data_IF_094883254179
#
_entry.id   IF_094883254179
#
_cell.length_a   1.000
_cell.length_b   1.000
_cell.length_c   1.000
_cell.angle_alpha   90.00
_cell.angle_beta   90.00
_cell.angle_gamma   90.00
#
_symmetry.space_group_name_H-M   'P 1'
#
loop_
_entity.id
_entity.type
_entity.pdbx_description
1 polymer ?
#
# COMPACT_ATOMS: atom_id res chain seq x y z
N UNK A 1 -1.42 -51.85 19.44
CA UNK A 1 -0.60 -52.17 17.47
C UNK A 1 0.62 -51.88 17.51
N UNK A 2 1.52 -52.98 17.36
CA UNK A 2 2.33 -53.71 17.43
C UNK A 2 3.31 -52.49 16.13
N UNK A 3 4.37 -51.99 17.11
CA UNK A 3 5.51 -51.24 16.81
C UNK A 3 6.39 -52.46 15.84
N UNK A 4 6.41 -52.65 14.74
CA UNK A 4 7.42 -53.04 14.19
C UNK A 4 9.23 -52.26 14.46
N UNK A 5 10.02 -53.41 15.37
CA UNK A 5 11.47 -52.65 15.86
C UNK A 5 11.99 -52.14 14.49
N UNK A 6 12.90 -51.23 15.02
CA UNK A 6 13.37 -50.20 13.87
C UNK A 6 14.24 -50.96 12.83
N UNK A 7 14.39 -52.79 13.39
CA UNK A 7 15.52 -53.33 12.71
C UNK A 7 14.32 -54.07 11.43
N UNK A 8 13.72 -54.28 12.10
CA UNK A 8 12.35 -54.83 11.08
C UNK A 8 11.82 -53.77 10.22
N UNK A 9 11.85 -52.61 10.15
CA UNK A 9 11.36 -51.33 9.39
C UNK A 9 12.60 -51.32 8.14
N UNK A 10 14.00 -51.16 8.91
CA UNK A 10 15.15 -51.72 8.27
C UNK A 10 15.16 -52.39 7.22
N UNK A 11 14.81 -53.76 7.45
CA UNK A 11 15.10 -55.15 6.93
C UNK A 11 13.57 -55.13 5.43
N UNK A 12 12.57 -54.21 5.76
CA UNK A 12 10.92 -54.44 5.35
C UNK A 12 11.66 -52.92 4.07
N UNK A 13 12.16 -51.97 4.41
CA UNK A 13 12.92 -50.88 3.36
C UNK A 13 13.83 -52.16 2.52
N UNK A 14 15.06 -51.94 3.06
CA UNK A 14 15.81 -52.91 2.22
C UNK A 14 15.42 -54.10 1.35
N UNK A 15 14.02 -54.97 2.04
CA UNK A 15 13.30 -55.90 0.85
C UNK A 15 12.56 -55.17 -0.32
N UNK A 16 12.51 -53.95 0.27
CA UNK A 16 11.17 -53.42 -0.85
C UNK A 16 11.79 -52.54 -1.70
N UNK A 17 13.30 -51.96 -1.53
CA UNK A 17 14.15 -51.29 -2.69
C UNK A 17 15.05 -52.24 -3.20
N UNK A 18 15.20 -53.51 -2.40
CA UNK A 18 15.57 -54.22 -3.29
C UNK A 18 15.03 -54.84 -4.80
N UNK A 19 13.37 -55.26 -3.93
CA UNK A 19 12.66 -55.99 -4.98
C UNK A 19 12.01 -54.48 -6.13
N UNK A 20 12.22 -53.25 -5.76
CA UNK A 20 11.90 -51.97 -6.75
C UNK A 20 13.43 -52.09 -7.35
N UNK A 21 14.36 -52.77 -6.81
CA UNK A 21 15.28 -52.68 -8.78
C UNK A 21 15.82 -53.79 -9.10
N UNK A 22 15.25 -54.70 -8.42
CA UNK A 22 15.60 -56.07 -8.80
C UNK A 22 14.51 -56.79 -9.40
N UNK A 23 13.04 -56.17 -9.59
CA UNK A 23 11.66 -56.95 -9.54
C UNK A 23 11.44 -56.77 -11.63
N UNK A 24 12.48 -57.08 -12.37
CA UNK A 24 12.52 -57.54 -13.86
C UNK A 24 12.11 -58.71 -14.35
N UNK A 25 10.84 -58.84 -14.24
CA UNK A 25 10.14 -59.79 -14.55
C UNK A 25 10.69 -60.66 -15.82
N UNK A 26 10.99 -59.76 -17.00
CA UNK A 26 11.60 -60.13 -18.52
C UNK A 26 12.95 -60.50 -18.16
N UNK A 27 14.00 -60.45 -17.91
CA UNK A 27 15.19 -60.57 -17.39
C UNK A 27 14.56 -61.84 -16.44
N UNK A 28 14.08 -62.49 -15.32
CA UNK A 28 13.85 -63.28 -14.60
C UNK A 28 12.96 -64.45 -15.27
N UNK A 29 12.06 -64.15 -16.12
CA UNK A 29 11.43 -65.14 -16.99
C UNK A 29 12.65 -65.73 -18.12
N UNK A 30 14.05 -65.02 -18.65
CA UNK A 30 14.55 -65.37 -19.41
C UNK A 30 15.97 -66.28 -18.83
N UNK A 31 15.95 -65.78 -17.69
CA UNK A 31 17.22 -66.81 -16.61
C UNK A 31 16.19 -68.04 -16.13
N UNK A 32 14.92 -68.06 -15.94
CA UNK A 32 14.57 -69.24 -15.65
C UNK A 32 14.45 -69.55 -17.22
N UNK A 33 14.02 -69.80 -18.42
CA UNK A 33 13.93 -70.23 -19.50
C UNK A 33 15.19 -71.24 -19.47
N UNK A 34 16.92 -70.34 -19.64
CA UNK A 34 17.75 -70.80 -19.86
C UNK A 34 18.25 -71.84 -18.53
N UNK A 35 18.06 -71.78 -17.04
CA UNK A 35 17.78 -72.80 -15.92
C UNK A 35 17.16 -73.72 -16.62
N UNK A 36 16.11 -74.21 -17.35
CA UNK A 36 15.44 -74.84 -17.29
C UNK A 36 15.96 -76.06 -18.93
N UNK A 37 16.56 -75.23 -19.86
CA UNK A 37 17.20 -75.46 -20.65
C UNK A 37 19.01 -76.25 -20.17
N UNK A 38 19.43 -75.82 -19.43
CA UNK A 38 20.02 -76.45 -18.85
C UNK A 38 20.06 -77.70 -18.02
N UNK A 39 18.95 -77.78 -17.14
CA UNK A 39 18.50 -78.70 -16.74
C UNK A 39 18.35 -79.91 -17.66
N UNK A 40 17.43 -79.73 -18.95
CA UNK A 40 16.83 -80.57 -19.86
C UNK A 40 18.72 -81.40 -20.07
N UNK A 41 19.02 -80.20 -20.77
CA UNK A 41 20.85 -80.55 -20.96
C UNK A 41 21.25 -81.65 -20.24
N UNK A 42 21.59 -81.61 -18.78
CA UNK A 42 22.26 -81.97 -17.90
C UNK A 42 21.35 -83.93 -18.12
N UNK A 43 20.10 -83.47 -17.36
CA UNK A 43 19.14 -84.62 -17.87
C UNK A 43 19.26 -85.89 -18.96
N UNK A 44 19.14 -85.09 -20.56
CA UNK A 44 19.65 -85.72 -21.46
C UNK A 44 20.86 -86.85 -21.61
N UNK A 45 21.65 -86.04 -20.85
CA UNK A 45 23.15 -86.65 -21.14
C UNK A 45 23.42 -87.67 -20.22
N UNK A 46 22.18 -87.89 -19.03
CA UNK A 46 22.55 -88.97 -18.30
C UNK A 46 21.38 -90.39 -18.12
N UNK A 47 20.71 -90.58 -19.24
CA UNK A 47 19.91 -91.61 -19.55
C UNK A 47 19.61 -92.02 -20.84
N UNK A 48 20.15 -93.32 -21.22
CA UNK A 48 20.80 -94.07 -22.21
C UNK A 48 18.75 -94.46 -22.26
N UNK A 49 17.97 -93.83 -23.33
CA UNK A 49 17.17 -94.80 -24.37
C UNK A 49 16.00 -95.07 -23.81
N UNK A 50 14.96 -94.62 -23.70
CA UNK A 50 13.68 -94.45 -24.57
C UNK A 50 12.86 -93.51 -24.49
N UNK A 51 13.31 -91.89 -24.14
CA UNK A 51 11.99 -90.86 -23.92
C UNK A 51 12.55 -90.19 -25.03
N UNK A 52 12.92 -90.69 -26.66
CA UNK A 52 13.42 -89.71 -27.82
C UNK A 52 12.26 -88.41 -28.12
N UNK A 53 10.87 -88.81 -28.02
CA UNK A 53 9.88 -88.27 -28.71
C UNK A 53 9.45 -87.12 -27.69
N UNK A 54 9.78 -87.92 -26.29
CA UNK A 54 9.19 -87.14 -25.19
C UNK A 54 9.87 -85.44 -24.82
N UNK A 55 11.53 -85.81 -25.33
CA UNK A 55 12.47 -85.02 -25.43
C UNK A 55 12.42 -84.00 -26.67
N UNK A 56 12.34 -84.60 -27.72
CA UNK A 56 11.81 -83.82 -28.97
C UNK A 56 11.05 -82.80 -28.90
N UNK A 57 9.67 -83.37 -28.20
CA UNK A 57 8.53 -82.18 -27.96
C UNK A 57 9.11 -81.48 -27.28
N UNK A 58 9.56 -81.35 -26.07
CA UNK A 58 10.82 -80.26 -25.17
C UNK A 58 11.45 -79.40 -25.56
N UNK A 59 12.11 -79.98 -26.44
CA UNK A 59 13.36 -79.03 -27.11
C UNK A 59 12.57 -77.68 -27.88
N UNK A 60 11.46 -78.44 -28.47
CA UNK A 60 10.41 -77.58 -30.18
C UNK A 60 10.12 -76.42 -29.18
N UNK A 61 9.45 -77.22 -27.68
CA UNK A 61 8.95 -76.32 -26.91
C UNK A 61 9.38 -75.21 -25.99
N UNK A 62 11.11 -75.93 -25.74
CA UNK A 62 11.73 -74.61 -25.33
C UNK A 62 12.30 -73.95 -26.43
N UNK A 63 12.48 -74.32 -27.87
CA UNK A 63 12.88 -73.62 -28.93
C UNK A 63 11.87 -72.67 -29.52
N UNK A 64 10.42 -72.38 -29.56
CA UNK A 64 9.33 -71.68 -29.41
C UNK A 64 9.69 -70.72 -28.30
N UNK A 65 9.46 -70.95 -26.82
CA UNK A 65 9.63 -70.53 -25.96
C UNK A 65 11.28 -69.21 -25.30
N UNK A 66 12.30 -69.74 -26.21
CA UNK A 66 12.82 -69.07 -26.26
C UNK A 66 12.71 -68.11 -27.51
N UNK A 67 12.57 -68.19 -28.73
CA UNK A 67 12.53 -67.01 -29.54
C UNK A 67 11.64 -66.02 -28.97
N UNK A 68 10.11 -66.60 -28.44
CA UNK A 68 9.55 -65.47 -27.66
C UNK A 68 9.93 -64.61 -26.53
N UNK A 69 11.15 -65.23 -25.38
CA UNK A 69 11.54 -64.56 -24.79
C UNK A 69 12.90 -63.37 -25.17
N UNK A 70 13.23 -64.32 -26.18
CA UNK A 70 14.29 -63.05 -27.20
C UNK A 70 13.78 -61.89 -27.46
N UNK A 71 12.74 -62.00 -28.02
CA UNK A 71 12.25 -61.00 -29.00
C UNK A 71 11.50 -60.19 -27.63
N UNK A 72 10.91 -60.40 -26.82
CA UNK A 72 10.48 -59.48 -25.63
C UNK A 72 11.66 -59.19 -24.93
N UNK A 73 12.41 -59.93 -24.76
CA UNK A 73 13.57 -59.53 -23.94
C UNK A 73 14.57 -58.26 -24.88
N UNK A 74 14.70 -58.02 -26.41
CA UNK A 74 14.72 -57.20 -26.94
C UNK A 74 14.09 -56.03 -27.21
N UNK A 75 12.72 -56.14 -26.97
CA UNK A 75 11.86 -55.10 -27.04
C UNK A 75 12.07 -54.24 -25.86
N UNK A 76 12.18 -55.12 -24.86
CA UNK A 76 12.45 -54.42 -23.12
C UNK A 76 13.92 -53.73 -23.14
N UNK A 77 14.94 -54.43 -23.56
CA UNK A 77 15.76 -53.42 -23.78
C UNK A 77 16.13 -52.25 -24.31
N UNK A 78 15.41 -52.41 -25.53
CA UNK A 78 14.85 -51.27 -26.46
C UNK A 78 14.02 -49.91 -25.70
N UNK A 79 13.36 -50.61 -25.11
CA UNK A 79 12.54 -50.01 -23.90
C UNK A 79 13.33 -49.25 -22.85
N UNK A 80 14.28 -49.85 -22.11
CA UNK A 80 15.47 -49.18 -21.06
C UNK A 80 16.17 -48.36 -22.25
N UNK A 81 16.39 -48.57 -22.87
CA UNK A 81 17.31 -47.53 -24.09
C UNK A 81 16.78 -46.32 -24.04
N UNK A 82 15.25 -46.34 -24.19
CA UNK A 82 14.20 -44.66 -24.24
C UNK A 82 13.95 -44.49 -23.49
N UNK A 83 13.64 -44.87 -22.45
CA UNK A 83 13.38 -44.61 -20.81
C UNK A 83 14.83 -43.77 -20.49
N UNK A 84 15.92 -44.49 -20.54
CA UNK A 84 17.61 -43.55 -20.28
C UNK A 84 17.47 -42.25 -20.85
N UNK A 85 17.20 -42.80 -22.15
CA UNK A 85 17.24 -41.06 -23.21
C UNK A 85 15.90 -40.48 -22.98
N UNK A 86 15.23 -40.63 -22.37
CA UNK A 86 14.21 -40.13 -22.10
C UNK A 86 14.28 -38.94 -20.81
N UNK A 87 14.89 -39.98 -19.69
CA UNK A 87 15.29 -39.80 -18.51
C UNK A 87 16.80 -38.45 -18.50
N UNK A 88 17.32 -38.91 -19.59
CA UNK A 88 18.61 -37.88 -19.54
C UNK A 88 18.58 -37.03 -19.98
N UNK A 89 17.23 -36.59 -21.18
CA UNK A 89 17.43 -35.48 -21.67
C UNK A 89 16.06 -34.50 -21.26
N UNK A 90 15.33 -35.24 -20.14
CA UNK A 90 13.96 -34.37 -19.50
C UNK A 90 14.12 -34.16 -17.94
N UNK A 91 15.58 -35.16 -17.34
CA UNK A 91 15.40 -34.45 -16.22
C UNK A 91 17.08 -33.47 -16.59
N UNK A 92 17.29 -33.01 -17.53
CA UNK A 92 18.28 -32.12 -17.55
C UNK A 92 17.54 -30.50 -17.86
N UNK A 93 16.47 -30.83 -18.34
CA UNK A 93 16.22 -29.24 -19.02
C UNK A 93 15.26 -29.22 -17.82
N UNK A 94 14.72 -30.29 -16.90
CA UNK A 94 13.93 -29.90 -15.69
C UNK A 94 14.50 -29.40 -14.27
N UNK A 95 15.71 -30.12 -14.41
CA UNK A 95 16.38 -29.88 -13.27
C UNK A 95 17.59 -28.35 -13.31
N UNK A 96 18.17 -28.07 -14.70
CA UNK A 96 18.31 -27.40 -14.86
C UNK A 96 17.66 -25.86 -14.48
N UNK A 97 15.93 -25.71 -14.76
CA UNK A 97 15.04 -24.48 -14.91
C UNK A 97 14.53 -25.00 -13.35
N UNK A 98 14.46 -25.46 -12.72
CA UNK A 98 14.37 -25.50 -11.32
C UNK A 98 14.65 -24.55 -10.57
N UNK A 99 16.44 -24.27 -10.66
CA UNK A 99 16.24 -23.52 -9.78
C UNK A 99 16.55 -21.97 -9.97
N UNK A 100 16.41 -22.01 -11.59
CA UNK A 100 16.14 -20.54 -11.92
C UNK A 100 14.71 -20.50 -11.63
N UNK A 101 13.92 -21.19 -11.84
CA UNK A 101 12.24 -21.05 -11.55
C UNK A 101 12.24 -20.30 -10.15
N UNK A 102 12.67 -21.29 -9.17
CA UNK A 102 13.19 -20.73 -7.88
C UNK A 102 13.80 -20.08 -6.93
N UNK A 103 15.21 -19.23 -8.40
CA UNK A 103 15.28 -17.98 -7.66
C UNK A 103 14.63 -17.08 -8.22
N UNK A 104 13.68 -16.79 -9.10
CA UNK A 104 12.71 -16.13 -9.43
C UNK A 104 11.62 -15.84 -8.78
N UNK A 105 11.29 -17.15 -8.11
CA UNK A 105 10.37 -16.95 -7.11
C UNK A 105 10.41 -16.51 -5.63
N UNK A 106 12.05 -16.40 -5.13
CA UNK A 106 12.28 -16.36 -3.88
C UNK A 106 12.71 -14.80 -4.27
N UNK A 107 13.41 -14.31 -5.63
CA UNK A 107 12.97 -12.66 -5.94
C UNK A 107 11.30 -12.06 -5.82
N UNK A 108 10.47 -12.62 -6.21
CA UNK A 108 9.07 -11.98 -6.02
C UNK A 108 8.46 -11.96 -4.84
N UNK A 109 9.02 -12.73 -3.97
CA UNK A 109 9.05 -13.13 -2.50
C UNK A 109 9.41 -12.22 -2.10
N UNK A 110 10.46 -11.54 -2.13
CA UNK A 110 11.41 -10.56 -1.83
C UNK A 110 10.88 -9.40 -2.25
N UNK A 111 10.33 -9.06 -3.31
CA UNK A 111 9.63 -7.87 -3.49
C UNK A 111 8.35 -7.67 -2.69
N UNK A 112 7.88 -8.47 -2.89
CA UNK A 112 6.24 -8.60 -2.50
C UNK A 112 6.59 -8.59 -0.86
N UNK A 113 7.27 -8.98 0.02
CA UNK A 113 7.81 -8.45 1.47
C UNK A 113 8.24 -6.88 1.44
N UNK A 114 8.81 -6.46 0.27
CA UNK A 114 9.18 -5.36 0.44
C UNK A 114 7.90 -4.27 0.01
N UNK A 115 7.29 -4.08 -0.59
CA UNK A 115 5.80 -4.31 -0.83
C UNK A 115 5.30 -4.15 0.57
N UNK A 116 4.63 -5.30 1.20
CA UNK A 116 4.30 -5.63 2.67
C UNK A 116 4.66 -4.53 3.48
N UNK A 117 6.16 -3.94 4.01
CA UNK A 117 6.76 -3.17 4.47
C UNK A 117 6.49 -1.80 4.14
N UNK A 118 6.42 -1.32 2.87
CA UNK A 118 5.91 -0.15 2.39
C UNK A 118 4.00 0.21 3.04
N UNK A 119 3.69 -1.04 2.60
CA UNK A 119 2.19 -1.16 3.25
C UNK A 119 2.36 -0.80 5.03
N UNK A 120 2.56 -1.47 5.39
CA UNK A 120 2.82 -1.55 7.30
C UNK A 120 3.33 -0.09 7.54
N UNK A 121 4.29 0.29 6.79
CA UNK A 121 4.94 1.30 7.80
C UNK A 121 4.57 2.61 6.73
N UNK A 122 4.36 2.84 6.09
CA UNK A 122 3.88 4.37 5.22
C UNK A 122 1.58 3.85 5.37
N UNK A 123 1.65 3.33 4.48
CA UNK A 123 0.33 3.65 4.35
C UNK A 123 -1.04 2.94 5.38
N UNK A 124 -0.51 2.25 6.38
CA UNK A 124 -1.43 2.08 7.35
C UNK A 124 -1.46 3.05 8.48
N UNK A 125 -0.24 3.95 9.25
CA UNK A 125 0.00 5.08 9.81
C UNK A 125 -0.76 6.31 8.90
N UNK A 126 -0.54 6.26 7.44
CA UNK A 126 -1.63 7.16 6.75
C UNK A 126 -2.78 7.18 7.03
N UNK A 127 -3.08 6.13 6.85
CA UNK A 127 -4.59 5.88 7.21
C UNK A 127 -5.07 6.29 8.53
N UNK A 128 -4.30 5.62 9.61
CA UNK A 128 -4.55 5.81 11.01
C UNK A 128 -4.99 7.21 11.45
N UNK A 129 -3.74 8.16 10.32
CA UNK A 129 -3.44 9.64 10.61
C UNK A 129 -5.23 10.31 9.92
N UNK A 130 -4.99 9.70 8.82
CA UNK A 130 -6.56 9.81 8.31
C UNK A 130 -7.89 9.71 8.98
N UNK A 131 -7.80 8.37 9.27
CA UNK A 131 -9.21 8.44 10.36
C UNK A 131 -8.90 9.01 11.83
N UNK A 132 -7.64 9.29 12.05
CA UNK A 132 -8.34 10.43 13.25
C UNK A 132 -8.18 11.67 13.05
N UNK A 133 -7.92 11.87 11.70
CA UNK A 133 -8.19 13.30 11.22
C UNK A 133 -9.63 13.53 10.59
N UNK A 134 -10.82 12.22 10.51
CA UNK A 134 -12.14 12.01 9.71
C UNK A 134 -12.74 12.22 11.25
N UNK A 135 -12.25 11.80 12.46
CA UNK A 135 -13.02 11.54 13.69
C UNK A 135 -12.80 12.57 14.46
N UNK A 136 -11.72 13.21 14.49
CA UNK A 136 -11.47 14.47 14.89
C UNK A 136 -12.75 15.82 14.20
N UNK A 137 -13.18 15.50 12.98
CA UNK A 137 -13.95 16.50 12.16
C UNK A 137 -15.35 16.04 12.51
N UNK A 138 -15.03 14.17 12.28
CA UNK A 138 -16.49 14.29 12.67
C UNK A 138 -16.93 14.57 14.47
N UNK A 139 -16.08 14.81 15.19
CA UNK A 139 -16.09 15.17 16.37
C UNK A 139 -16.29 16.84 16.62
N UNK A 140 -15.79 17.28 15.62
CA UNK A 140 -16.22 19.15 15.17
C UNK A 140 -17.27 19.16 14.48
N UNK A 141 -17.84 18.48 13.57
CA UNK A 141 -19.33 18.66 12.84
C UNK A 141 -20.57 18.10 13.71
N UNK A 142 -19.83 16.91 14.49
CA UNK A 142 -21.13 16.76 15.57
C UNK A 142 -21.38 18.08 16.26
N UNK A 143 -22.88 18.70 16.11
CA UNK A 143 -22.73 19.77 17.02
C UNK A 143 -23.38 18.69 18.75
N UNK A 144 -22.46 18.93 19.18
CA UNK A 144 -22.21 17.96 20.76
C UNK A 144 -21.48 19.32 21.36
N UNK A 145 -20.62 19.98 21.07
CA UNK A 145 -19.76 20.76 21.72
C UNK A 145 -20.05 21.99 22.21
N UNK A 146 -20.92 22.92 21.40
CA UNK A 146 -21.48 24.45 21.67
C UNK A 146 -21.80 24.44 23.14
N UNK A 147 -22.00 23.41 24.05
CA UNK A 147 -21.93 23.37 25.10
C UNK A 147 -21.16 23.11 26.08
N UNK A 148 -19.58 22.28 25.49
CA UNK A 148 -19.03 21.35 26.04
C UNK A 148 -17.59 22.48 26.19
N UNK A 149 -17.39 23.01 25.29
CA UNK A 149 -16.48 24.35 25.13
C UNK A 149 -16.73 25.18 26.15
N UNK A 150 -17.71 25.26 26.23
CA UNK A 150 -18.48 26.37 27.28
C UNK A 150 -18.04 25.93 28.72
N UNK A 151 -17.85 24.50 28.63
CA UNK A 151 -17.60 23.78 30.20
C UNK A 151 -16.45 23.55 29.94
N UNK A 152 -15.57 23.43 29.42
CA UNK A 152 -14.29 23.93 29.42
C UNK A 152 -13.43 24.93 29.32
N UNK A 153 -13.76 26.22 29.06
CA UNK A 153 -13.76 27.53 28.69
C UNK A 153 -13.87 28.27 30.47
N UNK A 154 -14.74 27.20 31.24
CA UNK A 154 -14.95 27.40 32.84
C UNK A 154 -14.50 26.94 33.47
N UNK A 155 -13.50 25.41 33.04
CA UNK A 155 -12.89 24.58 34.06
C UNK A 155 -11.53 25.10 34.48
N UNK A 156 -10.76 25.90 33.37
CA UNK A 156 -9.28 26.23 32.96
C UNK A 156 -9.28 27.49 34.61
N UNK A 157 -10.59 28.47 34.95
CA UNK A 157 -10.36 29.24 35.81
C UNK A 157 -9.61 28.96 37.21
N UNK A 158 -9.57 27.80 37.37
CA UNK A 158 -9.08 26.89 38.59
C UNK A 158 -7.42 26.14 38.31
N UNK A 159 -6.59 27.22 38.05
CA UNK A 159 -4.73 27.70 38.21
C UNK A 159 -4.03 26.09 38.12
N UNK A 160 -4.42 25.68 37.41
CA UNK A 160 -3.43 24.23 36.76
C UNK A 160 -3.68 23.88 34.94
N UNK A 161 -2.46 25.09 34.92
CA UNK A 161 -1.92 24.70 33.34
C UNK A 161 -0.98 24.33 33.54
N UNK A 162 -0.80 23.40 32.64
CA UNK A 162 0.75 22.61 32.31
C UNK A 162 1.45 23.23 31.19
N UNK A 163 2.59 23.50 31.76
CA UNK A 163 3.82 24.27 30.50
C UNK A 163 4.66 24.25 29.53
N UNK A 164 3.94 22.99 29.11
CA UNK A 164 4.44 22.26 27.87
C UNK A 164 2.81 22.75 26.93
N UNK A 165 1.64 23.11 26.88
CA UNK A 165 0.66 23.31 26.11
C UNK A 165 1.28 24.54 25.60
N UNK A 166 1.49 24.29 24.33
CA UNK A 166 1.16 25.21 22.81
C UNK A 166 -0.30 25.47 22.96
N UNK A 167 -1.09 25.61 23.54
CA UNK A 167 -2.29 26.30 23.28
C UNK A 167 -2.23 27.73 23.78
N UNK A 168 -2.81 28.66 22.41
CA UNK A 168 -3.05 30.00 22.63
C UNK A 168 -3.16 30.47 24.08
N UNK A 169 -2.51 31.29 24.95
CA UNK A 169 -2.40 31.95 25.91
C UNK A 169 -3.67 32.72 25.95
N UNK A 170 -5.14 32.24 26.63
CA UNK A 170 -6.68 33.28 26.26
C UNK A 170 -6.39 34.48 27.37
N UNK A 171 -5.42 34.57 28.18
CA UNK A 171 -5.24 36.25 28.59
C UNK A 171 -4.99 37.08 27.54
N UNK A 172 -3.63 36.77 26.50
CA UNK A 172 -3.70 37.54 25.32
C UNK A 172 -4.88 38.65 24.30
N UNK A 173 -5.96 37.38 24.48
CA UNK A 173 -7.01 37.92 23.67
C UNK A 173 -8.37 38.43 24.47
N UNK A 174 -8.39 38.90 25.60
CA UNK A 174 -8.95 39.84 26.49
C UNK A 174 -8.64 41.46 26.57
N UNK A 175 -9.16 42.08 25.62
CA UNK A 175 -8.75 43.60 25.64
C UNK A 175 -9.42 44.41 26.50
N UNK A 176 -8.42 45.45 27.68
CA UNK A 176 -9.63 46.22 28.33
C UNK A 176 -10.31 47.44 27.35
N UNK A 177 -11.56 47.90 27.68
CA UNK A 177 -12.04 48.89 26.74
C UNK A 177 -11.30 50.06 26.44
N UNK A 178 -10.51 50.39 27.30
CA UNK A 178 -9.31 51.70 27.08
C UNK A 178 -8.33 51.32 26.24
N UNK A 179 -7.68 50.25 26.21
CA UNK A 179 -6.76 49.33 25.43
C UNK A 179 -7.19 49.50 23.53
N UNK A 180 -8.96 49.33 23.25
CA UNK A 180 -9.49 49.25 22.52
C UNK A 180 -9.86 50.58 21.68
N UNK A 181 -10.01 51.58 22.81
CA UNK A 181 -10.47 53.05 22.45
C UNK A 181 -8.62 53.62 22.25
N UNK A 182 -7.90 53.15 22.56
CA UNK A 182 -6.73 53.36 21.96
C UNK A 182 -6.51 53.58 20.21
N UNK A 183 -6.53 52.35 20.40
CA UNK A 183 -6.24 51.19 18.96
C UNK A 183 -7.83 52.15 17.85
N UNK A 184 -8.17 52.15 18.10
CA UNK A 184 -9.18 52.84 17.01
C UNK A 184 -9.56 54.40 17.44
N UNK A 185 -9.06 55.23 18.40
CA UNK A 185 -8.86 56.85 18.13
C UNK A 185 -7.52 56.85 17.26
N UNK A 186 -6.54 56.02 17.88
CA UNK A 186 -5.28 56.49 17.13
C UNK A 186 -5.04 56.11 15.66
N UNK A 187 -5.45 55.49 15.14
CA UNK A 187 -5.52 54.60 14.10
C UNK A 187 -6.61 54.60 12.50
N UNK A 188 -7.71 54.96 13.30
CA UNK A 188 -9.26 54.72 12.46
C UNK A 188 -10.15 56.04 12.69
N UNK A 189 -10.14 56.42 13.52
CA UNK A 189 -11.22 57.73 12.99
C UNK A 189 -10.86 59.28 14.07
N UNK A 190 -10.99 59.54 13.12
CA UNK A 190 -10.93 61.40 13.89
C UNK A 190 -11.59 61.69 14.97
N UNK A 191 -11.16 62.88 15.96
CA UNK A 191 -11.94 62.81 17.27
C UNK A 191 -13.47 63.21 17.33
N UNK A 192 -14.19 63.64 16.35
CA UNK A 192 -15.35 64.11 15.67
C UNK A 192 -16.62 63.20 15.88
N UNK A 193 -16.45 62.09 15.44
CA UNK A 193 -17.35 61.29 15.45
C UNK A 193 -17.67 59.76 16.74
N UNK A 194 -18.71 59.58 16.79
CA UNK A 194 -19.58 59.19 17.95
C UNK A 194 -19.35 57.97 17.75
N UNK A 195 -18.13 57.73 18.15
CA UNK A 195 -17.08 56.35 18.38
C UNK A 195 -17.57 54.85 18.65
N UNK A 196 -18.09 55.50 19.96
CA UNK A 196 -18.70 54.28 20.62
C UNK A 196 -19.70 52.98 19.99
N UNK A 197 -20.82 54.49 19.03
CA UNK A 197 -21.63 53.70 18.11
C UNK A 197 -20.82 53.28 16.64
N UNK A 198 -20.26 53.66 16.49
CA UNK A 198 -18.93 53.09 15.20
C UNK A 198 -18.39 51.86 15.27
N UNK A 199 -18.09 51.69 16.61
CA UNK A 199 -17.17 50.35 17.04
C UNK A 199 -17.78 49.38 17.13
N UNK A 200 -18.80 49.89 18.05
CA UNK A 200 -19.98 48.59 18.49
C UNK A 200 -20.84 47.82 17.16
N UNK A 201 -20.66 48.81 15.98
CA UNK A 201 -21.35 48.85 14.92
C UNK A 201 -20.30 47.87 13.66
N UNK A 202 -19.06 48.42 13.84
CA UNK A 202 -17.99 47.75 13.47
C UNK A 202 -17.44 46.41 13.57
N UNK A 203 -17.33 46.06 15.05
CA UNK A 203 -17.33 44.77 15.28
C UNK A 203 -18.35 43.68 15.54
N UNK A 204 -19.80 44.26 15.56
CA UNK A 204 -21.00 43.73 15.40
C UNK A 204 -21.15 42.79 14.05
N UNK A 205 -20.89 41.46 13.87
CA UNK A 205 -20.55 40.41 13.12
C UNK A 205 -19.11 40.41 13.11
N UNK A 206 -18.26 40.92 13.33
CA UNK A 206 -16.57 39.98 13.45
C UNK A 206 -16.58 39.43 14.57
N UNK A 207 -15.15 38.55 14.47
CA UNK A 207 -14.50 37.62 15.49
C UNK A 207 -14.45 38.31 17.11
N UNK A 208 -15.12 39.70 17.25
CA UNK A 208 -15.41 40.24 18.61
C UNK A 208 -16.89 40.28 19.46
N UNK A 209 -16.37 39.51 20.91
CA UNK A 209 -17.53 39.87 21.38
C UNK A 209 -17.01 40.98 22.85
N UNK A 210 -18.10 41.54 23.31
CA UNK A 210 -18.53 42.54 24.62
C UNK A 210 -18.78 41.56 25.22
N UNK A 211 -17.89 41.81 26.59
CA UNK A 211 -18.26 41.24 28.41
C UNK A 211 -18.03 42.25 29.03
N UNK A 212 -19.36 43.15 29.16
CA UNK A 212 -19.60 44.34 29.77
C UNK A 212 -18.22 45.32 29.63
N UNK A 213 -17.25 45.59 30.83
CA UNK A 213 -16.20 46.32 30.06
C UNK A 213 -15.10 45.65 29.86
N UNK A 214 -14.89 44.51 28.96
CA UNK A 214 -14.11 43.82 28.20
C UNK A 214 -14.57 43.22 26.75
N UNK A 215 -13.24 43.10 25.76
CA UNK A 215 -14.04 42.50 24.62
C UNK A 215 -12.91 41.68 24.23
N UNK A 216 -13.67 39.99 23.86
CA UNK A 216 -13.03 38.97 23.75
C UNK A 216 -12.64 38.90 22.52
N UNK A 217 -11.76 38.75 21.88
CA UNK A 217 -11.40 38.65 20.43
C UNK A 217 -11.54 36.48 20.15
N UNK A 218 -12.61 36.32 19.54
CA UNK A 218 -12.89 34.95 18.98
C UNK A 218 -12.61 34.60 18.01
N UNK A 219 -10.66 34.11 17.74
CA UNK A 219 -10.08 33.32 16.85
C UNK A 219 -10.49 32.64 15.90
N UNK A 220 -11.68 31.57 16.45
CA UNK A 220 -12.67 30.87 15.72
C UNK A 220 -13.59 31.87 14.53
N UNK A 221 -13.51 32.84 14.74
CA UNK A 221 -14.49 33.81 13.50
C UNK A 221 -13.40 34.36 12.85
N UNK A 222 -11.72 34.80 13.43
CA UNK A 222 -11.27 35.37 12.33
C UNK A 222 -11.40 34.86 11.27
N UNK A 223 -11.39 35.80 10.03
CA UNK A 223 -11.24 35.29 8.50
C UNK A 223 -9.67 35.20 8.50
N UNK A 224 -8.80 34.75 9.35
CA UNK A 224 -7.51 34.63 9.30
C UNK A 224 -7.20 33.00 8.08
N UNK A 225 -6.75 32.87 7.35
CA UNK A 225 -6.20 31.70 6.54
C UNK A 225 -5.66 30.35 7.58
N UNK A 226 -6.35 29.65 7.65
CA UNK A 226 -6.55 28.59 8.68
C UNK A 226 -5.29 27.50 8.30
N UNK A 227 -3.85 28.05 8.08
CA UNK A 227 -2.85 27.24 7.52
C UNK A 227 -2.41 25.98 8.12
N UNK A 228 -2.44 24.72 8.02
CA UNK A 228 -2.20 23.49 8.22
C UNK A 228 -0.63 23.24 9.42
N UNK A 229 -0.99 22.56 10.39
CA UNK A 229 0.21 22.32 11.71
C UNK A 229 1.34 22.13 10.92
N UNK A 230 1.84 21.76 9.36
CA UNK A 230 2.95 21.43 9.05
C UNK A 230 3.55 22.54 8.18
N UNK A 231 3.11 23.83 8.17
CA UNK A 231 3.45 24.90 7.62
C UNK A 231 4.73 24.82 8.09
N UNK A 232 5.69 25.00 7.59
CA UNK A 232 7.09 25.76 8.04
C UNK A 232 7.33 27.04 7.83
N UNK A 233 7.97 27.61 8.67
CA UNK A 233 8.28 29.00 9.14
C UNK A 233 8.52 29.59 7.10
N UNK A 234 9.85 29.06 6.53
CA UNK A 234 9.81 29.50 5.26
C UNK A 234 8.38 29.13 4.19
N UNK A 235 7.50 28.43 4.46
CA UNK A 235 6.38 28.36 3.65
C UNK A 235 5.36 29.59 3.96
N UNK A 236 5.49 29.94 5.69
CA UNK A 236 4.74 31.50 5.58
C UNK A 236 5.20 32.64 4.87
N UNK A 237 6.85 32.35 4.74
CA UNK A 237 7.45 33.34 4.28
C UNK A 237 7.06 33.00 2.76
N UNK A 238 6.74 32.44 2.30
CA UNK A 238 6.53 32.68 0.99
C UNK A 238 5.07 32.93 0.61
N UNK A 239 4.16 32.69 1.46
CA UNK A 239 3.03 32.87 1.11
C UNK A 239 2.64 34.48 1.36
N UNK A 240 3.45 35.13 2.39
CA UNK A 240 3.39 36.47 2.96
C UNK A 240 4.22 37.09 1.52
N UNK A 241 5.13 36.98 0.85
CA UNK A 241 5.68 36.94 -0.60
C UNK A 241 4.74 37.10 -1.53
N UNK A 242 4.20 36.08 -1.76
CA UNK A 242 2.86 35.99 -2.84
C UNK A 242 2.00 36.83 -2.35
N UNK A 243 1.18 37.23 -1.15
CA UNK A 243 -0.09 38.17 -0.23
C UNK A 243 0.42 39.46 -0.99
N UNK A 244 1.65 39.82 -0.61
CA UNK A 244 2.24 40.89 -0.89
C UNK A 244 2.38 41.51 -2.37
N UNK A 245 3.12 40.52 -3.42
CA UNK A 245 2.75 40.27 -4.62
C UNK A 245 1.46 40.69 -5.11
N UNK A 246 0.56 39.85 -4.47
CA UNK A 246 -1.19 39.83 -4.85
C UNK A 246 -1.90 41.30 -4.58
N UNK A 247 -1.42 41.85 -3.66
CA UNK A 247 -2.09 42.91 -3.28
C UNK A 247 -1.40 43.93 -3.64
N UNK A 248 -0.12 44.40 -4.25
CA UNK A 248 0.73 44.98 -5.18
C UNK A 248 -0.23 45.01 -6.69
N UNK A 249 -0.24 43.94 -7.23
CA UNK A 249 -1.11 44.19 -8.41
C UNK A 249 -3.10 44.53 -8.28
N UNK A 250 -3.05 43.98 -7.34
CA UNK A 250 -4.58 44.42 -6.86
C UNK A 250 -4.47 46.08 -6.79
N UNK A 251 -3.50 46.70 -6.34
CA UNK A 251 -3.28 48.49 -6.14
C UNK A 251 -2.83 48.90 -7.83
N UNK A 252 -1.82 48.33 -8.33
CA UNK A 252 -1.83 48.90 -9.52
C UNK A 252 -2.95 48.38 -10.45
N UNK A 253 -3.88 47.60 -10.30
CA UNK A 253 -4.95 47.42 -11.20
C UNK A 253 -6.18 48.98 -10.45
N UNK A 254 -6.31 48.90 -9.39
CA UNK A 254 -7.05 50.15 -8.68
C UNK A 254 -6.41 51.40 -8.61
N UNK A 255 -5.68 51.57 -9.26
CA UNK A 255 -4.60 52.81 -9.88
C UNK A 255 -5.29 53.17 -11.38
N UNK A 256 -4.87 51.74 -12.22
CA UNK A 256 -5.73 51.73 -13.35
C UNK A 256 -6.93 52.06 -13.44
N UNK A 257 -7.82 51.46 -12.75
CA UNK A 257 -9.20 51.90 -13.27
C UNK A 257 -9.47 53.00 -12.31
N UNK A 258 -9.26 53.58 -11.39
CA UNK A 258 -9.15 54.96 -11.49
C UNK A 258 -8.57 56.14 -12.09
N UNK A 259 -7.20 55.68 -13.04
CA UNK A 259 -7.23 56.75 -13.76
C UNK A 259 -8.31 56.71 -15.14
N UNK A 260 -8.73 55.07 -15.29
CA UNK A 260 -9.87 55.11 -15.71
C UNK A 260 -11.38 55.72 -16.17
N UNK A 261 -11.49 56.07 -14.36
CA UNK A 261 -13.02 56.89 -14.27
C UNK A 261 -12.50 58.09 -13.87
N UNK A 262 -11.13 58.47 -13.70
CA UNK A 262 -10.63 60.03 -14.06
C UNK A 262 -11.00 60.49 -15.20
N UNK A 263 -10.55 59.83 -16.12
CA UNK A 263 -10.58 59.87 -17.84
C UNK A 263 -11.96 60.00 -18.56
N UNK A 264 -12.81 59.27 -17.77
CA UNK A 264 -14.26 58.83 -18.07
C UNK A 264 -14.77 60.05 -17.49
N UNK A 265 -14.73 60.77 -16.24
CA UNK A 265 -15.29 61.59 -15.47
C UNK A 265 -15.10 63.06 -16.65
N UNK A 266 -13.98 63.30 -16.55
CA UNK A 266 -13.45 64.23 -17.70
C UNK A 266 -14.01 64.40 -19.21
N UNK A 267 -14.27 63.09 -19.78
CA UNK A 267 -15.36 63.01 -20.34
C UNK A 267 -16.47 63.21 -20.33
N UNK A 268 -17.15 62.77 -19.33
CA UNK A 268 -18.45 63.59 -19.06
C UNK A 268 -18.76 64.81 -18.65
N UNK A 269 -17.71 65.31 -17.93
CA UNK A 269 -17.60 66.99 -17.65
C UNK A 269 -17.53 67.93 -19.42
N UNK A 270 -16.28 67.12 -19.81
CA UNK A 270 -16.56 68.11 -21.35
C UNK A 270 -18.12 67.80 -22.29
N UNK A 271 -18.70 66.70 -21.87
CA UNK A 271 -20.47 66.22 -22.51
C UNK A 271 -21.22 67.24 -21.82
N UNK A 272 -21.32 67.62 -20.57
CA UNK A 272 -22.19 67.70 -19.79
C UNK A 272 -21.56 69.78 -20.21
N UNK A 273 -20.32 70.62 -20.75
CA UNK A 273 -20.14 71.83 -20.98
C UNK A 273 -20.81 71.76 -22.19
N UNK A 274 -20.64 71.24 -23.04
CA UNK A 274 -21.42 71.33 -24.37
C UNK A 274 -22.84 70.64 -24.53
N UNK A 275 -23.31 70.05 -23.54
CA UNK A 275 -24.90 69.93 -23.31
C UNK A 275 -25.06 71.73 -23.20
N UNK A 276 -24.57 72.06 -21.92
CA UNK A 276 -24.76 73.46 -21.37
C UNK A 276 -24.83 74.57 -22.03
N UNK A 277 -23.64 74.71 -23.36
CA UNK A 277 -23.35 75.46 -24.14
C UNK A 277 -24.41 75.65 -25.20
N UNK A 278 -25.61 73.67 -25.96
CA UNK A 278 -26.19 73.96 -26.70
C UNK A 278 -27.50 74.79 -25.94
N UNK A 279 -27.74 74.35 -24.40
CA UNK A 279 -28.56 75.50 -23.97
C UNK A 279 -28.57 76.25 -23.34
N UNK A 280 -27.60 77.09 -23.82
CA UNK A 280 -27.37 79.03 -23.86
C UNK A 280 -27.30 79.20 -25.12
N UNK A 281 -28.01 79.20 -26.27
CA UNK A 281 -28.20 79.55 -27.59
C UNK A 281 -29.44 79.02 -27.54
#
# INVERSE_FOLDING_TARGET
MSLTTNRQQELIEESISSALRYNDKVSQQYLRLRHDILELSKNSRNQESPKDELLRVKVEQYRFELEKVYELYRIHVKSMQRIMHIYNNTRSSNLESLPRQLEAMTEQQDELKRQLRKLQDIQRPMLEKMKALTKNFDSRLRPKGAKSLIQKIRKDDDGTSDPTSTDLDSSNFVFDEAEIQGIFKHDLFNDEIDWQHSVEEYLKGRSCRKLEHKYVYDVSRGTGYAAPASTTVEEYDKIIGGLVEEIGSLLEHGQAAKERWLANAAAVDQLREVREERKSE
#
